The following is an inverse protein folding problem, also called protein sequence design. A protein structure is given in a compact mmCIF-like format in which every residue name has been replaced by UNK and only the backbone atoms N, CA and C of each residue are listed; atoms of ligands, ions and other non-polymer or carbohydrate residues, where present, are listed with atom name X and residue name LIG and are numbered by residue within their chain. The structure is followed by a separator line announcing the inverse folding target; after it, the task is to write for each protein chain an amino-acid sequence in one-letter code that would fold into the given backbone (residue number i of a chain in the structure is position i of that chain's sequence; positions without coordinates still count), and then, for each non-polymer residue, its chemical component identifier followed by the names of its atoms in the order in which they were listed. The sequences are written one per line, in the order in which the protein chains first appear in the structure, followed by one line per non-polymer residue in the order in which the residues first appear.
data_IF_964980928835
#
_entry.id   IF_964980928835
#
_cell.length_a   1.000
_cell.length_b   1.000
_cell.length_c   1.000
_cell.angle_alpha   90.00
_cell.angle_beta   90.00
_cell.angle_gamma   90.00
#
_symmetry.space_group_name_H-M   'P 1'
#
loop_
_entity.id
_entity.type
_entity.pdbx_description
1 polymer ?
#
# COMPACT_ATOMS: atom_id res chain seq x y z
N UNK A 1 23.22 -2.51 -0.83
CA UNK A 1 22.62 -2.05 -2.07
C UNK A 1 21.34 -1.77 -2.52
N UNK A 2 21.05 -0.60 -3.14
CA UNK A 2 20.07 -0.29 -4.17
C UNK A 2 19.43 -1.16 -4.79
N UNK A 3 18.28 -1.77 -4.69
CA UNK A 3 17.56 -2.94 -5.77
C UNK A 3 16.31 -1.65 -6.05
N UNK A 4 16.28 -0.77 -6.37
CA UNK A 4 15.66 0.94 -6.85
C UNK A 4 14.94 -0.05 -8.28
N UNK A 5 13.84 -0.23 -8.54
CA UNK A 5 13.30 -0.38 -10.13
C UNK A 5 12.51 0.97 -10.24
N UNK A 6 13.02 1.11 -11.41
CA UNK A 6 13.10 2.55 -12.42
C UNK A 6 12.78 2.36 -14.21
N UNK A 7 11.43 2.24 -13.90
CA UNK A 7 10.82 2.64 -15.59
C UNK A 7 10.32 3.91 -15.86
N UNK A 8 10.07 3.45 -17.40
CA UNK A 8 9.26 4.64 -18.21
C UNK A 8 7.80 4.84 -17.55
N UNK A 9 7.64 5.78 -18.25
CA UNK A 9 5.97 5.73 -17.53
C UNK A 9 5.26 4.87 -18.98
N UNK A 10 5.73 5.16 -19.89
CA UNK A 10 5.19 4.05 -20.87
C UNK A 10 5.15 2.55 -20.66
N UNK A 11 6.34 2.06 -19.58
CA UNK A 11 6.30 0.79 -18.94
C UNK A 11 5.89 0.77 -18.22
N UNK A 12 4.97 1.70 -17.03
CA UNK A 12 4.11 1.25 -16.19
C UNK A 12 2.91 1.05 -17.19
N UNK A 13 2.46 2.31 -17.86
CA UNK A 13 1.51 2.04 -18.36
C UNK A 13 0.90 0.42 -19.06
N UNK A 14 1.70 0.14 -19.30
CA UNK A 14 2.05 -1.25 -20.33
C UNK A 14 2.20 -2.10 -19.17
N UNK A 15 2.02 -2.07 -18.02
CA UNK A 15 1.86 -3.00 -16.89
C UNK A 15 0.59 -3.27 -16.23
N UNK A 16 0.25 -1.70 -15.98
CA UNK A 16 -0.99 -1.78 -14.67
C UNK A 16 -2.13 -1.30 -15.54
N UNK A 17 -3.21 -1.46 -15.07
CA UNK A 17 -4.20 -1.06 -15.24
C UNK A 17 -4.60 0.54 -15.07
N UNK A 18 -5.42 1.11 -15.75
CA UNK A 18 -5.24 2.57 -15.92
C UNK A 18 -5.60 3.11 -13.99
N UNK A 19 -6.38 2.08 -13.15
CA UNK A 19 -6.86 2.14 -11.85
C UNK A 19 -5.24 2.46 -10.91
N UNK A 20 -5.15 1.34 -11.52
CA UNK A 20 -3.58 0.68 -10.62
C UNK A 20 -2.02 1.84 -11.22
N UNK A 21 -2.35 2.19 -12.47
CA UNK A 21 -1.35 3.37 -12.89
C UNK A 21 -1.44 4.68 -12.20
N UNK A 22 -2.74 5.11 -12.03
CA UNK A 22 -3.00 6.37 -11.14
C UNK A 22 -2.68 6.04 -9.72
N UNK A 23 -2.91 5.26 -8.85
CA UNK A 23 -3.06 5.12 -7.35
C UNK A 23 -1.16 4.82 -7.49
N UNK A 24 -0.79 4.30 -8.02
CA UNK A 24 0.67 4.54 -7.78
C UNK A 24 1.43 4.92 -8.82
N UNK A 25 1.43 5.18 -9.57
CA UNK A 25 2.09 6.47 -10.55
C UNK A 25 1.91 7.96 -10.08
N UNK A 26 0.43 8.18 -9.92
CA UNK A 26 0.48 9.49 -9.92
C UNK A 26 -0.31 9.70 -8.41
N UNK A 27 0.05 8.97 -7.26
CA UNK A 27 -0.34 9.55 -5.99
C UNK A 27 -2.12 9.41 -5.89
N UNK A 28 -2.93 9.05 -6.56
CA UNK A 28 -4.36 8.74 -6.21
C UNK A 28 -4.71 8.08 -5.48
N UNK A 29 -6.00 8.00 -5.70
CA UNK A 29 -6.76 7.42 -3.94
C UNK A 29 -8.09 6.67 -4.55
N UNK A 30 -7.88 5.43 -4.39
CA UNK A 30 -8.84 4.97 -4.43
C UNK A 30 -10.58 5.08 -3.63
N UNK A 31 -11.51 4.59 -4.51
CA UNK A 31 -12.49 5.76 -3.70
C UNK A 31 -13.06 4.20 -2.39
N UNK A 32 -13.29 4.74 -1.17
CA UNK A 32 -13.33 3.83 -0.08
C UNK A 32 -14.66 2.97 -0.47
N UNK A 33 -14.39 1.52 -0.04
CA UNK A 33 -14.57 0.56 -0.02
C UNK A 33 -15.27 -0.38 -1.71
N UNK A 34 -14.54 0.35 -2.32
CA UNK A 34 -13.93 -0.27 -4.27
C UNK A 34 -12.86 -0.88 -4.22
N UNK A 35 -12.43 -1.19 -3.09
CA UNK A 35 -10.91 -2.02 -3.76
C UNK A 35 -11.48 -3.55 -3.07
N UNK A 36 -10.93 -4.33 -3.93
CA UNK A 36 -11.18 -5.68 -4.27
C UNK A 36 -10.28 -6.53 -2.64
N UNK A 37 -9.68 -6.08 -2.15
CA UNK A 37 -8.64 -6.15 -0.77
C UNK A 37 -9.28 -5.95 0.56
N UNK A 38 -10.02 -5.16 0.46
CA UNK A 38 -10.75 -4.42 1.72
C UNK A 38 -10.82 -5.55 2.88
N UNK A 39 -11.81 -6.72 2.02
CA UNK A 39 -12.38 -7.79 2.30
C UNK A 39 -11.70 -8.90 2.61
N UNK A 40 -10.46 -9.07 2.49
CA UNK A 40 -10.15 -9.97 1.93
C UNK A 40 -9.09 -10.53 3.33
N UNK A 41 -9.35 -11.90 4.03
CA UNK A 41 -9.28 -11.95 4.87
C UNK A 41 -8.16 -13.26 4.95
N UNK A 42 -8.06 -13.32 4.19
CA UNK A 42 -7.35 -15.16 3.59
C UNK A 42 -5.89 -15.15 4.32
N UNK A 43 -5.36 -16.42 4.86
CA UNK A 43 -3.58 -15.92 5.30
C UNK A 43 -3.02 -15.73 3.73
N UNK A 44 -1.93 -14.99 4.13
CA UNK A 44 -1.12 -14.53 2.31
C UNK A 44 -0.37 -13.78 2.98
N UNK A 45 0.28 -12.96 1.61
CA UNK A 45 0.99 -12.12 1.71
C UNK A 45 0.76 -11.18 0.45
N UNK A 46 0.83 -9.49 0.54
CA UNK A 46 0.44 -8.48 0.48
C UNK A 46 1.77 -8.05 -0.66
N UNK A 47 1.75 -7.91 -1.68
CA UNK A 47 2.79 -7.73 -2.79
C UNK A 47 2.56 -6.07 -3.45
N UNK A 48 3.94 -5.51 -3.93
CA UNK A 48 3.70 -3.72 -4.62
C UNK A 48 3.04 -4.69 -5.70
N UNK A 49 1.86 -4.05 -6.28
CA UNK A 49 1.80 -4.34 -7.79
C UNK A 49 2.70 -4.33 -8.33
N UNK A 50 3.10 -3.36 -8.48
CA UNK A 50 4.42 -2.63 -9.64
C UNK A 50 5.41 -3.70 -9.70
N UNK A 51 6.18 -3.51 -8.29
CA UNK A 51 7.35 -4.40 -8.46
C UNK A 51 7.69 -5.72 -7.71
N UNK A 52 6.41 -5.89 -7.37
CA UNK A 52 6.10 -7.54 -6.35
C UNK A 52 6.87 -7.98 -5.18
N UNK A 53 7.28 -6.60 -4.50
CA UNK A 53 8.50 -6.46 -2.92
C UNK A 53 7.30 -6.86 -1.80
N UNK A 54 7.28 -7.53 -1.35
CA UNK A 54 6.67 -8.12 0.28
C UNK A 54 6.48 -7.20 1.20
N UNK A 55 5.36 -6.91 0.99
CA UNK A 55 4.92 -5.35 1.84
C UNK A 55 4.19 -5.81 2.91
N UNK A 56 3.39 -6.15 3.34
CA UNK A 56 2.25 -6.70 4.19
C UNK A 56 1.65 -8.20 4.78
N UNK A 57 1.65 -8.61 5.85
CA UNK A 57 1.10 -10.10 6.19
C UNK A 57 -0.23 -9.94 6.60
N UNK A 58 -1.07 -10.96 6.04
CA UNK A 58 -2.13 -11.19 6.55
C UNK A 58 -2.64 -11.19 8.01
N UNK A 59 -1.53 -11.37 8.50
CA UNK A 59 -1.49 -11.68 10.20
C UNK A 59 -1.60 -9.78 11.02
N UNK A 60 -1.26 -8.76 10.27
CA UNK A 60 -1.43 -7.73 10.69
C UNK A 60 -2.51 -6.59 9.89
N UNK A 61 -3.41 -7.55 8.78
CA UNK A 61 -4.74 -6.83 8.27
C UNK A 61 -5.53 -7.29 9.43
N UNK A 62 -6.57 -5.77 9.72
CA UNK A 62 -7.64 -5.70 10.29
C UNK A 62 -8.34 -4.96 10.06
N UNK A 63 -10.29 -5.38 9.91
CA UNK A 63 -11.20 -4.37 9.44
C UNK A 63 -11.10 -2.84 10.08
N UNK A 64 -10.94 -1.86 10.02
CA UNK A 64 -10.62 -0.61 10.47
C UNK A 64 -11.84 0.16 10.15
N UNK A 65 -12.73 -0.40 9.37
CA UNK A 65 -14.08 0.58 8.78
C UNK A 65 -13.53 1.31 8.00
N UNK A 66 -12.92 1.55 7.31
CA UNK A 66 -12.50 2.77 6.74
C UNK A 66 -12.45 2.49 5.06
N UNK A 67 -12.83 1.11 4.92
CA UNK A 67 -13.05 1.54 3.39
C UNK A 67 -11.74 0.52 2.81
N UNK A 68 -10.69 0.64 3.36
CA UNK A 68 -9.40 0.26 2.18
C UNK A 68 -8.71 -0.55 3.55
N UNK A 69 -7.86 -1.14 2.87
CA UNK A 69 -7.25 -2.59 3.54
C UNK A 69 -6.36 -1.53 4.46
N UNK A 70 -6.27 -2.03 5.53
CA UNK A 70 -5.88 -1.33 7.04
C UNK A 70 -4.69 -2.78 7.66
N UNK A 71 -3.62 -2.01 8.16
CA UNK A 71 -2.91 -3.05 8.45
C UNK A 71 -1.91 -2.40 9.73
N UNK A 72 -1.95 -2.87 10.85
CA UNK A 72 -0.73 -2.32 12.20
C UNK A 72 0.15 -2.12 11.77
N UNK A 73 0.72 -2.97 11.03
CA UNK A 73 2.33 -3.20 11.41
C UNK A 73 2.88 -3.69 9.92
N UNK A 74 4.33 -3.30 9.31
CA UNK A 74 4.68 -3.56 8.04
C UNK A 74 5.40 -4.93 8.38
N UNK A 75 6.31 -5.15 7.63
CA UNK A 75 7.04 -6.57 8.20
C UNK A 75 8.27 -6.71 8.58
N UNK A 76 8.76 -5.29 8.92
CA UNK A 76 10.49 -4.87 9.38
C UNK A 76 11.29 -5.13 7.96
N UNK A 77 11.24 -5.47 7.05
CA UNK A 77 12.06 -5.64 5.89
C UNK A 77 12.60 -4.57 5.05
N UNK A 78 11.88 -3.77 5.89
CA UNK A 78 12.35 -2.39 4.89
C UNK A 78 11.76 -1.84 3.60
N UNK A 79 10.65 -2.59 3.05
CA UNK A 79 10.43 -2.12 2.39
C UNK A 79 8.92 -0.99 2.14
N UNK A 80 9.07 -0.83 3.37
CA UNK A 80 7.68 0.46 3.21
C UNK A 80 8.96 1.67 3.17
N UNK A 81 8.53 2.91 2.95
CA UNK A 81 9.30 4.12 2.98
C UNK A 81 8.19 5.54 3.56
N UNK A 82 8.11 6.24 4.03
CA UNK A 82 7.67 7.06 4.80
C UNK A 82 8.09 8.56 3.96
N UNK A 83 6.63 9.50 3.54
CA UNK A 83 6.94 10.77 3.41
C UNK A 83 5.83 11.49 3.97
N UNK A 84 6.50 12.76 4.17
CA UNK A 84 5.42 13.56 4.79
C UNK A 84 4.67 14.24 3.72
N UNK A 85 3.33 13.95 3.74
CA UNK A 85 2.25 14.79 2.81
C UNK A 85 1.72 16.00 3.74
N UNK A 86 1.68 16.92 2.91
CA UNK A 86 0.95 18.19 3.46
C UNK A 86 -0.14 18.58 2.32
N UNK A 87 -0.70 18.03 1.65
CA UNK A 87 -1.42 18.20 0.64
C UNK A 87 -2.54 18.81 1.08
N UNK A 88 -3.76 19.24 0.83
CA UNK A 88 -5.22 19.62 0.90
C UNK A 88 -4.87 20.51 2.26
N UNK A 89 -3.82 20.93 3.05
CA UNK A 89 -3.26 21.74 4.03
C UNK A 89 -3.69 20.93 5.58
N UNK A 90 -3.72 19.35 5.03
CA UNK A 90 -3.63 18.56 6.44
C UNK A 90 -2.15 18.00 6.16
N UNK A 91 -1.82 17.62 7.38
CA UNK A 91 -0.31 17.03 7.69
C UNK A 91 -0.56 15.09 8.15
N UNK A 92 -0.13 14.50 6.58
CA UNK A 92 -0.15 13.28 6.91
C UNK A 92 1.21 12.54 6.46
N UNK A 93 1.40 11.25 7.04
CA UNK A 93 2.75 10.60 6.81
C UNK A 93 1.97 9.51 5.57
N UNK A 94 2.54 9.73 4.27
CA UNK A 94 2.73 8.88 3.17
C UNK A 94 3.67 7.49 3.09
N UNK A 95 2.64 6.39 3.08
CA UNK A 95 3.18 5.04 2.70
C UNK A 95 3.41 4.91 1.25
N UNK A 96 5.23 4.64 0.87
CA UNK A 96 5.12 4.39 -0.63
C UNK A 96 6.33 2.72 -0.51
N UNK A 97 6.41 2.38 -1.82
CA UNK A 97 7.38 1.58 -1.70
C UNK A 97 8.30 1.98 -2.12
N UNK A 98 9.27 1.29 -1.15
CA UNK A 98 10.82 1.48 -0.77
C UNK A 98 11.44 1.24 -2.06
N UNK A 99 11.28 0.39 -2.85
CA UNK A 99 11.63 -0.56 -4.29
C UNK A 99 11.37 0.33 -5.56
N UNK A 100 10.14 0.54 -5.67
CA UNK A 100 9.76 1.51 -7.09
C UNK A 100 8.55 2.78 -6.65
N UNK A 101 8.90 2.96 -5.11
CA UNK A 101 8.67 4.57 -5.48
C UNK A 101 6.68 4.60 -5.28
N UNK A 102 6.15 3.43 -5.19
CA UNK A 102 4.44 3.18 -5.67
C UNK A 102 4.39 3.59 -4.42
N UNK A 103 3.05 4.82 -4.51
CA UNK A 103 2.44 5.39 -3.45
C UNK A 103 1.43 3.77 -3.60
N UNK A 104 1.30 3.59 -2.06
CA UNK A 104 0.62 2.61 -1.22
C UNK A 104 -0.61 3.53 -0.47
N UNK A 105 -0.42 4.38 0.18
CA UNK A 105 -1.45 4.86 1.14
C UNK A 105 -0.48 6.22 2.56
N UNK A 106 -1.87 6.02 3.38
CA UNK A 106 -0.57 6.83 4.38
C UNK A 106 -1.04 5.78 5.63
N UNK A 107 -0.21 6.31 6.82
CA UNK A 107 -0.21 5.86 7.98
C UNK A 107 -0.43 6.89 8.95
N UNK A 108 -1.43 6.48 9.82
CA UNK A 108 -2.14 7.15 10.58
C UNK A 108 -1.78 6.51 12.43
N UNK A 109 -1.71 7.71 13.47
CA UNK A 109 -2.04 7.28 14.84
C UNK A 109 -2.70 6.17 15.60
N UNK A 110 -4.14 5.90 14.87
CA UNK A 110 -4.80 5.87 15.47
C UNK A 110 -5.69 4.18 15.53
N UNK A 111 -4.31 3.27 15.08
CA UNK A 111 -4.75 1.82 15.11
C UNK A 111 -4.66 1.86 16.59
N UNK A 112 -5.13 -0.25 16.54
CA UNK A 112 -4.74 -0.77 17.32
C UNK A 112 -3.55 -1.34 18.23
N UNK A 113 -3.28 -1.76 19.54
CA UNK A 113 -2.27 -2.35 19.79
C UNK A 113 -1.94 -3.80 18.89
N UNK A 114 -0.58 -3.62 18.66
CA UNK A 114 0.53 -3.85 19.77
C UNK A 114 1.39 -2.30 19.40
N UNK A 115 1.04 -1.83 17.96
CA UNK A 115 1.68 -0.33 17.85
C UNK A 115 1.02 0.49 17.70
N UNK A 116 -0.46 0.79 17.57
CA UNK A 116 -1.25 1.88 17.65
C UNK A 116 -1.32 2.75 16.18
N UNK A 117 -0.78 1.96 15.20
CA UNK A 117 -0.11 2.57 14.10
C UNK A 117 -1.45 1.68 13.00
N UNK A 118 -1.98 2.47 11.71
CA UNK A 118 -3.45 2.15 10.95
C UNK A 118 -2.69 2.72 9.44
N UNK A 119 -1.94 1.86 8.95
CA UNK A 119 -1.42 1.42 7.63
C UNK A 119 -2.72 1.28 6.74
N UNK A 120 -3.32 2.70 6.30
CA UNK A 120 -4.36 2.46 5.32
C UNK A 120 -4.05 2.44 3.60
N UNK A 121 -3.98 1.28 3.33
CA UNK A 121 -3.65 0.70 1.97
C UNK A 121 -4.43 0.59 0.95
N UNK A 122 -4.20 1.52 -0.53
CA UNK A 122 -5.32 1.28 -1.49
C UNK A 122 -4.82 -0.10 -2.52
N UNK A 123 -5.79 -0.68 -2.19
CA UNK A 123 -5.84 -2.21 -2.90
C UNK A 123 -5.32 -1.92 -4.31
N UNK A 124 -5.80 -1.13 -4.87
CA UNK A 124 -4.86 -1.18 -6.44
C UNK A 124 -3.46 -0.79 -6.20
N UNK A 125 -3.24 -0.88 -5.24
CA UNK A 125 -1.42 -0.68 -4.68
C UNK A 125 -0.92 -2.55 -4.93
N UNK A 126 -1.81 -2.90 -4.61
CA UNK A 126 -1.45 -4.26 -4.10
C UNK A 126 -1.39 -5.43 -4.54
N UNK A 127 -1.05 -7.00 -4.92
CA UNK A 127 -1.21 -7.86 -5.39
C UNK A 127 -1.43 -8.80 -3.80
N UNK A 128 -2.12 -9.84 -3.90
CA UNK A 128 -2.55 -10.47 -2.95
C UNK A 128 -1.69 -11.83 -3.31
N UNK A 129 -1.12 -12.53 -2.31
CA UNK A 129 -0.75 -14.04 -2.94
C UNK A 129 -1.15 -14.71 -1.39
N UNK A 130 -2.05 -15.73 -1.90
CA UNK A 130 -2.62 -16.87 -1.21
C UNK A 130 -1.46 -17.62 -0.27
N UNK A 131 -1.97 -18.07 0.52
CA UNK A 131 -0.45 -18.47 1.44
C UNK A 131 -0.36 -20.23 1.04
N UNK A 132 -1.68 -20.72 0.94
CA UNK A 132 -2.23 -22.52 0.70
C UNK A 132 -2.00 -22.17 -0.83
#
# INVERSE_FOLDING_TARGET
MSDKIEKSDAEWRAQLTPDQYQVTRHHGTERAFTGTLNKVYEDGMYHCICCDAELFSSTTKYDSGSGWPSFYDTLGNGAIAETEDTSFMMRRVEVHCQRCEAHLGHVFPDGPQPTGLRYCINSASLAFRNKG
#
